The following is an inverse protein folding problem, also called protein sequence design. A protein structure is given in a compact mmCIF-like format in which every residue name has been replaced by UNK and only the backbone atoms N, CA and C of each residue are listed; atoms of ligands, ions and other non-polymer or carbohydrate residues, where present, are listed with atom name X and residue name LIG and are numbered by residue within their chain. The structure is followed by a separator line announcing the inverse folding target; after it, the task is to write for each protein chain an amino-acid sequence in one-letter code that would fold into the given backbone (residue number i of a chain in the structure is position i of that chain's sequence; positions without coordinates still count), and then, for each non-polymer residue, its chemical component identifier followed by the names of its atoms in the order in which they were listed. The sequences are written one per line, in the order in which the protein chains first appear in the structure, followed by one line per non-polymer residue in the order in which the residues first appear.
data_IF_081440936819
#
_entry.id   IF_081440936819
#
_cell.length_a   1.000
_cell.length_b   1.000
_cell.length_c   1.000
_cell.angle_alpha   90.00
_cell.angle_beta   90.00
_cell.angle_gamma   90.00
#
_symmetry.space_group_name_H-M   'P 1'
#
loop_
_entity.id
_entity.type
_entity.pdbx_description
1 polymer ?
#
# COMPACT_ATOMS: atom_id res chain seq x y z
N UNK A 1 9.82 -13.39 -28.97
CA UNK A 1 9.85 -11.91 -28.19
C UNK A 1 7.96 -12.13 -28.89
N UNK A 2 7.30 -11.65 -27.83
CA UNK A 2 5.49 -11.78 -28.07
C UNK A 2 5.73 -9.83 -28.64
N UNK A 3 4.86 -9.74 -29.52
CA UNK A 3 5.06 -8.07 -29.81
C UNK A 3 3.56 -7.42 -29.34
N UNK A 4 2.83 -8.44 -28.56
CA UNK A 4 1.95 -7.47 -27.88
C UNK A 4 2.24 -7.13 -27.07
N UNK A 5 1.41 -6.18 -26.23
CA UNK A 5 1.61 -5.29 -25.19
C UNK A 5 0.38 -6.66 -24.23
N UNK A 6 1.07 -6.78 -23.20
CA UNK A 6 0.26 -8.01 -22.20
C UNK A 6 0.08 -6.55 -20.90
N UNK A 7 -0.73 -7.25 -20.43
CA UNK A 7 -1.16 -5.99 -18.35
C UNK A 7 0.20 -7.03 -17.77
N UNK A 8 0.15 -5.72 -16.57
CA UNK A 8 0.32 -6.06 -15.41
C UNK A 8 -0.46 -7.40 -15.04
N UNK A 9 0.40 -8.28 -13.67
CA UNK A 9 -0.11 -9.23 -13.15
C UNK A 9 -0.13 -9.04 -11.43
N UNK A 10 -1.00 -8.47 -10.62
CA UNK A 10 -0.84 -8.20 -9.18
C UNK A 10 -0.91 -9.77 -8.49
N UNK A 11 -0.01 -10.01 -7.42
CA UNK A 11 -0.22 -11.48 -6.52
C UNK A 11 -0.39 -10.38 -4.94
N UNK A 12 -1.31 -10.63 -4.81
CA UNK A 12 -1.47 -9.98 -3.12
C UNK A 12 -2.13 -10.57 -2.11
N UNK A 13 -1.44 -10.95 -0.81
CA UNK A 13 -1.76 -11.60 0.01
C UNK A 13 -3.51 -11.82 0.73
N UNK A 14 -3.73 -13.12 1.40
CA UNK A 14 -4.97 -12.71 2.05
C UNK A 14 -5.33 -11.87 2.51
N UNK A 15 -7.04 -12.24 2.92
CA UNK A 15 -7.10 -10.60 4.28
C UNK A 15 -6.60 -10.89 5.69
N UNK A 16 -5.66 -8.83 5.72
CA UNK A 16 -4.70 -9.35 6.98
C UNK A 16 -5.86 -8.85 8.24
N UNK A 17 -4.64 -9.10 8.90
CA UNK A 17 -6.02 -8.47 10.36
C UNK A 17 -4.60 -7.42 11.65
N UNK A 18 -4.88 -6.95 11.94
CA UNK A 18 -4.22 -5.54 13.03
C UNK A 18 -5.03 -5.30 13.99
N UNK A 19 -4.34 -5.23 15.22
CA UNK A 19 -5.07 -4.40 15.98
C UNK A 19 -5.32 -2.44 15.89
N UNK A 20 -6.22 -2.06 16.80
CA UNK A 20 -6.23 -1.00 16.36
C UNK A 20 -4.98 0.07 17.15
N UNK A 21 -4.09 0.78 16.26
CA UNK A 21 -3.37 1.82 17.05
C UNK A 21 -1.88 0.27 17.16
N UNK A 22 -1.68 -0.25 15.92
CA UNK A 22 -1.06 -1.00 15.87
C UNK A 22 -0.49 -1.11 14.73
N UNK A 23 0.81 -1.09 14.26
CA UNK A 23 1.56 -1.60 13.03
C UNK A 23 1.40 -2.91 12.09
N UNK A 24 0.46 -2.78 11.02
CA UNK A 24 0.84 -4.19 10.02
C UNK A 24 1.72 -4.19 8.97
N UNK A 25 2.87 -5.23 9.37
CA UNK A 25 3.83 -5.12 8.82
C UNK A 25 3.54 -6.28 7.19
N UNK A 26 3.59 -6.16 6.13
CA UNK A 26 3.39 -6.89 5.24
C UNK A 26 4.77 -7.96 4.89
N UNK A 27 4.83 -8.97 5.20
CA UNK A 27 5.30 -10.40 4.97
C UNK A 27 5.69 -11.35 4.28
N UNK A 28 4.46 -12.15 4.80
CA UNK A 28 4.08 -13.30 3.73
C UNK A 28 3.24 -13.72 3.48
N UNK A 29 2.88 -13.87 2.33
CA UNK A 29 3.16 -13.36 0.87
C UNK A 29 3.13 -11.82 0.92
N UNK A 30 4.13 -11.67 0.04
CA UNK A 30 3.99 -10.22 -0.21
C UNK A 30 3.14 -9.43 -1.32
N UNK A 31 3.16 -8.37 -1.19
CA UNK A 31 2.50 -7.72 -2.75
C UNK A 31 3.69 -8.22 -3.55
N UNK A 32 2.89 -8.42 -5.12
CA UNK A 32 4.06 -8.40 -5.93
C UNK A 32 3.35 -8.00 -7.24
N UNK A 33 4.32 -7.14 -8.21
CA UNK A 33 3.88 -6.44 -9.39
C UNK A 33 5.03 -8.01 -10.64
N UNK A 34 4.44 -8.32 -11.63
CA UNK A 34 4.87 -8.76 -12.61
C UNK A 34 4.36 -8.85 -13.87
N UNK A 35 5.26 -8.04 -14.77
CA UNK A 35 4.58 -7.76 -16.39
C UNK A 35 6.22 -8.74 -17.63
N UNK A 36 5.05 -9.09 -18.53
CA UNK A 36 5.78 -10.24 -19.38
C UNK A 36 6.80 -9.15 -20.15
N UNK A 37 6.72 -8.21 -20.21
CA UNK A 37 6.54 -7.39 -21.52
C UNK A 37 7.79 -6.05 -20.87
N UNK A 38 7.10 -5.89 -19.83
CA UNK A 38 8.10 -4.15 -18.80
C UNK A 38 9.29 -4.25 -19.45
N UNK A 39 10.44 -5.03 -19.73
CA UNK A 39 11.80 -4.73 -20.60
C UNK A 39 12.51 -3.80 -19.36
N UNK A 40 11.86 -3.51 -18.35
CA UNK A 40 12.99 -2.37 -17.45
C UNK A 40 12.52 -0.84 -17.68
N UNK A 41 11.24 -0.77 -18.58
CA UNK A 41 10.43 0.28 -18.25
C UNK A 41 9.99 0.55 -16.77
N UNK A 42 9.55 1.73 -16.48
CA UNK A 42 8.50 1.77 -15.86
C UNK A 42 7.25 1.56 -15.85
N UNK A 43 6.38 1.31 -14.05
CA UNK A 43 5.22 0.96 -14.37
C UNK A 43 4.92 2.51 -13.42
N UNK A 44 3.74 2.96 -13.71
CA UNK A 44 2.40 3.73 -13.30
C UNK A 44 1.86 2.81 -11.81
N UNK A 45 2.14 3.02 -10.55
CA UNK A 45 1.34 2.54 -9.54
C UNK A 45 0.51 3.55 -8.24
N UNK A 46 -0.45 3.51 -8.48
CA UNK A 46 -1.57 4.06 -7.29
C UNK A 46 -1.75 3.14 -5.72
N UNK A 47 -1.28 3.53 -5.18
CA UNK A 47 -1.82 2.92 -3.70
C UNK A 47 -2.69 3.99 -3.19
N UNK A 48 -3.78 3.11 -2.31
CA UNK A 48 -5.44 4.02 -1.61
C UNK A 48 -5.02 3.66 -0.30
N UNK A 49 -5.04 4.08 0.66
CA UNK A 49 -5.35 3.22 2.08
C UNK A 49 -7.24 3.32 2.07
N UNK A 50 -7.46 2.74 3.29
CA UNK A 50 -8.43 3.19 3.80
C UNK A 50 -8.83 2.88 4.97
N UNK A 51 -8.91 4.31 6.04
CA UNK A 51 -8.86 3.92 7.38
C UNK A 51 -7.42 3.71 8.05
N UNK A 52 -6.51 4.43 7.06
CA UNK A 52 -5.14 4.10 7.73
C UNK A 52 -4.44 4.89 6.55
N UNK A 53 -3.02 4.91 6.54
CA UNK A 53 -1.74 5.40 6.08
C UNK A 53 -1.18 4.11 5.46
N UNK A 54 0.16 4.12 4.57
CA UNK A 54 1.15 3.22 4.14
C UNK A 54 1.87 3.90 3.74
N UNK A 55 3.53 3.01 5.05
CA UNK A 55 4.53 3.50 4.38
C UNK A 55 5.68 2.50 3.49
N UNK A 56 6.42 3.25 2.68
CA UNK A 56 7.11 1.72 1.97
C UNK A 56 8.27 1.63 2.85
N UNK A 57 8.69 0.48 2.66
CA UNK A 57 10.35 0.14 3.11
C UNK A 57 11.66 0.83 2.98
N UNK A 58 11.40 1.09 1.44
CA UNK A 58 12.43 2.05 0.72
C UNK A 58 11.86 2.58 -0.25
N UNK A 59 12.30 3.89 -0.56
CA UNK A 59 12.04 4.97 -2.00
C UNK A 59 12.59 4.89 -2.78
N UNK A 60 13.78 4.42 -2.66
CA UNK A 60 14.87 4.75 -3.71
C UNK A 60 14.59 4.18 -5.11
N UNK A 61 14.84 5.15 -6.19
CA UNK A 61 15.15 4.60 -7.87
C UNK A 61 12.94 4.56 -8.45
N UNK A 62 12.30 5.27 -6.91
CA UNK A 62 11.25 5.44 -6.88
C UNK A 62 11.02 7.06 -7.71
N UNK A 63 10.10 7.74 -8.63
CA UNK A 63 9.59 8.83 -8.93
C UNK A 63 8.03 9.31 -8.12
N UNK A 64 7.88 10.24 -7.42
CA UNK A 64 6.39 10.10 -6.65
C UNK A 64 5.43 11.03 -7.25
N UNK A 65 4.63 11.03 -7.63
CA UNK A 65 3.57 12.66 -8.52
C UNK A 65 2.53 12.82 -6.96
N UNK A 66 2.68 11.78 -6.05
CA UNK A 66 1.44 12.27 -5.25
C UNK A 66 2.12 11.31 -4.05
N UNK A 67 2.17 11.94 -2.52
CA UNK A 67 2.61 11.37 -1.61
C UNK A 67 4.84 11.30 -1.63
N UNK A 68 4.84 11.00 -0.42
CA UNK A 68 6.68 11.08 -0.63
C UNK A 68 6.88 9.21 0.17
N UNK A 69 5.72 8.28 0.33
CA UNK A 69 5.94 7.10 0.71
C UNK A 69 6.22 6.66 1.90
N UNK A 70 5.82 7.74 2.92
CA UNK A 70 5.66 7.94 4.71
C UNK A 70 4.41 8.20 4.81
N UNK A 71 3.68 7.74 5.47
CA UNK A 71 2.69 8.16 6.24
C UNK A 71 1.17 8.32 5.13
N UNK A 72 1.40 8.01 3.77
CA UNK A 72 0.47 8.36 2.90
C UNK A 72 -0.62 7.33 2.71
N UNK A 73 -2.05 8.08 3.23
CA UNK A 73 -3.54 7.21 2.79
C UNK A 73 -3.44 7.13 1.09
N UNK A 74 -2.90 8.02 0.24
CA UNK A 74 -2.91 7.87 -0.93
C UNK A 74 -1.15 8.06 -1.39
N UNK A 75 -0.79 7.01 -2.43
CA UNK A 75 0.36 7.77 -3.12
C UNK A 75 0.20 6.44 -4.55
N UNK A 76 0.93 7.81 -5.46
CA UNK A 76 0.72 7.87 -6.91
C UNK A 76 2.42 7.62 -7.52
N UNK A 77 3.09 7.06 -7.98
CA UNK A 77 4.69 6.92 -8.01
C UNK A 77 4.58 6.02 -9.60
N UNK A 78 6.10 6.10 -9.72
CA UNK A 78 6.37 5.77 -11.06
C UNK A 78 8.10 5.20 -10.50
N UNK A 79 7.86 3.89 -11.35
CA UNK A 79 9.52 3.23 -11.17
C UNK A 79 9.62 1.78 -11.81
N UNK A 80 10.72 1.03 -11.87
CA UNK A 80 10.40 -0.22 -12.63
C UNK A 80 10.61 -1.44 -11.46
N UNK A 81 9.66 -2.52 -12.36
CA UNK A 81 8.52 -3.40 -11.59
C UNK A 81 9.53 -4.17 -10.59
N UNK A 82 11.25 -4.24 -10.49
CA UNK A 82 12.10 -5.06 -9.86
C UNK A 82 12.08 -4.07 -8.53
N UNK A 83 12.79 -2.76 -8.33
CA UNK A 83 12.61 -1.62 -7.33
C UNK A 83 11.17 -1.25 -6.48
N UNK A 84 10.04 -1.81 -7.14
CA UNK A 84 8.81 -1.35 -6.92
C UNK A 84 8.41 -2.81 -5.96
N UNK A 85 8.72 -3.69 -6.27
CA UNK A 85 8.32 -4.87 -5.59
C UNK A 85 9.68 -4.88 -4.51
N UNK A 86 10.67 -4.69 -4.46
CA UNK A 86 11.63 -4.32 -3.44
C UNK A 86 11.05 -3.46 -2.12
N UNK A 87 10.42 -2.12 -2.68
CA UNK A 87 9.96 -1.20 -1.93
C UNK A 87 9.01 -1.63 -0.99
N UNK A 88 8.34 -2.20 -1.94
CA UNK A 88 6.76 -3.07 -0.94
C UNK A 88 7.46 -4.25 -0.09
N UNK A 89 8.26 -5.00 -0.15
CA UNK A 89 8.62 -5.95 0.77
C UNK A 89 8.86 -5.17 2.01
N UNK A 90 7.71 -5.86 3.00
CA UNK A 90 7.97 -4.75 4.16
C UNK A 90 7.63 -3.95 4.27
N UNK A 91 6.38 -3.37 3.86
CA UNK A 91 5.52 -2.10 3.91
C UNK A 91 5.18 -2.18 4.80
N UNK A 92 4.28 -1.17 5.40
CA UNK A 92 3.64 -0.90 6.63
C UNK A 92 2.34 -0.21 6.41
N UNK A 93 1.43 -0.71 7.14
CA UNK A 93 -0.14 -0.15 6.91
C UNK A 93 -0.25 0.24 8.58
N UNK A 94 -0.77 1.48 8.51
CA UNK A 94 -1.01 2.38 10.21
C UNK A 94 -2.34 2.72 9.92
N UNK A 95 -3.21 1.96 11.10
CA UNK A 95 -4.58 2.56 10.87
C UNK A 95 -5.10 3.46 11.23
N UNK A 96 -6.06 4.05 10.67
CA UNK A 96 -6.36 5.16 11.98
C UNK A 96 -6.71 5.08 13.02
N UNK A 97 -5.92 6.19 14.17
CA UNK A 97 -6.03 5.98 15.83
C UNK A 97 -7.56 5.65 16.01
N UNK A 98 -7.72 4.89 17.22
CA UNK A 98 -9.12 3.93 17.93
C UNK A 98 -9.69 4.09 16.79
N UNK A 99 -9.42 3.57 15.33
CA UNK A 99 -10.45 2.89 14.25
C UNK A 99 -10.50 1.45 14.74
N UNK A 100 -11.85 0.81 14.32
CA UNK A 100 -11.92 -0.74 14.46
C UNK A 100 -12.94 -0.83 13.54
N UNK A 101 -12.73 -2.15 12.62
CA UNK A 101 -13.67 -2.06 11.63
C UNK A 101 -13.19 -2.69 10.30
N UNK A 102 -13.53 -2.65 8.88
CA UNK A 102 -13.17 -2.85 7.40
C UNK A 102 -12.13 -2.21 7.35
N UNK A 103 -10.72 -2.09 6.43
CA UNK A 103 -10.06 -1.40 5.99
C UNK A 103 -9.81 -2.01 4.53
N UNK A 104 -9.34 -0.99 3.90
CA UNK A 104 -8.18 -1.91 2.58
C UNK A 104 -7.04 -0.97 2.56
N UNK A 105 -6.17 -1.81 1.27
CA UNK A 105 -5.66 -0.96 0.33
C UNK A 105 -5.85 -1.56 -1.23
N UNK A 106 -6.08 -0.88 -1.94
CA UNK A 106 -6.10 -0.68 -3.35
C UNK A 106 -5.10 -0.63 -4.29
N UNK A 107 -4.66 -1.15 -5.23
CA UNK A 107 -3.50 -1.12 -5.55
C UNK A 107 -4.03 -1.43 -7.35
N UNK A 108 -3.33 -0.13 -7.92
CA UNK A 108 -3.49 -0.26 -9.14
C UNK A 108 -2.02 -0.41 -9.97
N UNK A 109 -1.75 -0.79 -10.55
CA UNK A 109 -0.41 -0.78 -11.75
C UNK A 109 -1.04 -0.92 -13.23
N UNK A 110 -0.12 0.43 -13.95
CA UNK A 110 -0.32 0.85 -15.31
C UNK A 110 0.87 0.55 -16.06
N UNK A 111 1.10 -0.54 -17.04
CA UNK A 111 2.45 -0.66 -18.22
C UNK A 111 2.46 0.37 -18.55
N UNK A 112 2.04 1.78 -19.10
CA UNK A 112 2.52 2.68 -19.67
C UNK A 112 2.29 2.61 -21.35
N UNK A 113 1.80 1.38 -21.69
CA UNK A 113 2.61 0.53 -22.81
C UNK A 113 3.53 0.90 -23.68
N UNK A 114 4.73 1.20 -22.36
CA UNK A 114 5.96 1.30 -22.68
C UNK A 114 6.50 -0.10 -24.20
N UNK A 115 6.31 -1.40 -24.06
CA UNK A 115 6.49 -2.40 -24.94
C UNK A 115 5.75 -2.69 -25.48
N UNK A 116 5.43 -3.62 -26.49
CA UNK A 116 4.68 -4.32 -27.51
C UNK A 116 3.42 -3.89 -27.93
N UNK A 117 2.59 -3.88 -28.90
CA UNK A 117 1.56 -2.90 -29.46
C UNK A 117 0.59 -3.00 -28.80
N UNK A 118 -0.42 -1.88 -28.40
CA UNK A 118 -1.68 -1.73 -28.03
C UNK A 118 -2.38 -1.05 -26.50
N UNK A 119 -0.83 0.03 -26.61
CA UNK A 119 -0.93 1.02 -25.67
C UNK A 119 -1.21 0.92 -24.53
N UNK A 120 -1.33 1.61 -23.29
CA UNK A 120 -1.07 0.55 -21.97
C UNK A 120 -2.04 0.55 -21.57
N UNK A 121 -1.94 -0.77 -20.50
CA UNK A 121 -3.11 -1.49 -19.61
C UNK A 121 -2.74 -1.56 -18.51
N UNK A 122 -3.83 -2.01 -17.74
CA UNK A 122 -3.93 -1.91 -16.07
C UNK A 122 -3.81 -3.14 -15.64
N UNK A 123 -3.46 -2.88 -14.29
CA UNK A 123 -3.93 -4.56 -13.45
C UNK A 123 -4.43 -3.42 -11.96
N UNK A 124 -5.56 -4.36 -11.58
CA UNK A 124 -6.05 -3.96 -10.16
C UNK A 124 -6.19 -5.20 -9.03
N UNK A 125 -5.83 -4.64 -7.67
CA UNK A 125 -5.82 -6.07 -6.50
C UNK A 125 -6.06 -5.06 -5.34
N UNK A 126 -7.14 -5.64 -4.62
CA UNK A 126 -7.43 -5.20 -3.33
C UNK A 126 -6.65 -5.94 -2.16
N UNK A 127 -6.14 -5.34 -1.03
CA UNK A 127 -5.59 -6.52 0.34
C UNK A 127 -6.72 -6.04 1.30
N UNK A 128 -7.54 -6.41 1.65
CA UNK A 128 -8.78 -6.37 2.71
C UNK A 128 -8.11 -6.77 3.81
N UNK A 129 -7.96 -5.51 4.82
CA UNK A 129 -7.29 -5.80 6.33
C UNK A 129 -8.70 -5.25 7.25
N UNK A 130 -9.00 -6.44 8.36
CA UNK A 130 -9.20 -5.98 9.77
C UNK A 130 -9.00 -5.52 10.40
N UNK A 131 -9.38 -4.26 10.92
CA UNK A 131 -8.76 -3.94 12.74
C UNK A 131 -9.41 -4.31 13.86
N UNK A 132 -9.07 -4.94 14.46
CA UNK A 132 -9.59 -5.36 15.58
C UNK A 132 -9.81 -4.24 16.88
N UNK A 133 -10.37 -4.11 17.55
CA UNK A 133 -10.83 -3.41 19.02
C UNK A 133 -9.89 -4.02 19.73
N UNK A 134 -9.38 -2.87 20.17
CA UNK A 134 -8.37 -2.91 22.14
C UNK A 134 -8.91 -2.23 23.08
N UNK A 135 -9.04 -3.11 24.03
CA UNK A 135 -10.23 -2.24 25.20
C UNK A 135 -8.65 -1.39 26.11
N UNK A 136 -9.12 0.20 25.83
CA UNK A 136 -8.38 0.92 26.15
C UNK A 136 -8.42 1.41 28.31
N UNK A 137 -7.58 1.19 28.78
CA UNK A 137 -7.45 1.53 30.48
C UNK A 137 -8.30 3.23 30.69
N UNK A 138 -9.13 2.99 31.49
CA UNK A 138 -9.70 4.22 31.95
C UNK A 138 -8.54 5.02 32.39
N UNK A 139 -8.50 6.24 31.90
CA UNK A 139 -7.69 7.55 32.75
C UNK A 139 -8.41 8.01 33.31
N UNK A 140 -7.90 8.51 34.82
CA UNK A 140 -8.43 9.24 35.80
C UNK A 140 -7.49 10.51 35.68
N UNK A 141 -8.91 11.77 35.59
CA UNK A 141 -8.32 12.92 35.96
C UNK A 141 -8.32 13.20 37.34
N UNK A 142 -7.80 14.12 37.79
CA UNK A 142 -7.45 14.44 39.10
C UNK A 142 -8.00 15.62 38.87
N UNK A 143 -9.65 15.72 40.10
CA UNK A 143 -10.89 17.06 40.12
C UNK A 143 -9.51 17.67 40.93
N UNK A 144 -9.55 19.15 40.39
CA UNK A 144 -9.26 20.16 40.95
C UNK A 144 -10.28 20.41 41.80
N UNK A 145 -10.08 20.42 43.27
CA UNK A 145 -10.48 21.14 44.39
C UNK A 145 -10.56 22.32 44.16
N UNK A 146 -11.05 23.20 44.15
CA UNK A 146 -10.92 24.84 44.58
C UNK A 146 -11.47 25.03 45.88
N UNK A 147 -10.86 25.38 46.81
CA UNK A 147 -11.33 25.35 48.08
C UNK A 147 -11.35 27.13 48.26
N UNK A 148 -12.95 27.11 48.68
CA UNK A 148 -13.32 28.88 48.89
C UNK A 148 -12.71 29.60 50.33
#
# INVERSE_FOLDING_TARGET
MNLVNDPPSIISPATQTVPEDHYLIFSTPYIRLSDPDAGGEPAWVTLEATHGTITLSYTTGLTFITGDGIDDATMVFTGIIPIINLDMEGMVFRPTPNYFGPASIDITVNDMGHSGLGGPLEATATVDITVTSVNDAPVAVNDTVDTP
#
